data_IF_994866722544
#
_entry.id   IF_994866722544
#
_cell.length_a   1.000
_cell.length_b   1.000
_cell.length_c   1.000
_cell.angle_alpha   90.00
_cell.angle_beta   90.00
_cell.angle_gamma   90.00
#
_symmetry.space_group_name_H-M   'P 1'
#
loop_
_entity.id
_entity.type
_entity.pdbx_description
1 polymer ?
#
# COMPACT_ATOMS: atom_id res chain seq x y z
N UNK A 1 33.44 -38.04 -9.61
CA UNK A 1 32.85 -36.77 -10.37
C UNK A 1 31.38 -36.38 -9.28
N UNK A 2 32.02 -35.41 -8.73
CA UNK A 2 30.86 -34.08 -8.65
C UNK A 2 30.38 -32.84 -8.71
N UNK A 3 29.42 -32.98 -9.94
CA UNK A 3 29.64 -31.47 -10.77
C UNK A 3 28.73 -30.53 -9.74
N UNK A 4 29.37 -29.41 -8.93
CA UNK A 4 28.30 -29.13 -8.34
C UNK A 4 27.80 -27.91 -9.60
N UNK A 5 26.50 -27.48 -10.15
CA UNK A 5 25.89 -26.91 -10.67
C UNK A 5 25.09 -25.62 -9.48
N UNK A 6 26.06 -24.48 -9.33
CA UNK A 6 25.46 -23.61 -9.18
C UNK A 6 24.09 -23.01 -9.75
N UNK A 7 23.47 -23.12 -8.88
CA UNK A 7 21.74 -22.54 -9.14
C UNK A 7 22.60 -20.97 -8.80
N UNK A 8 22.14 -20.34 -10.11
CA UNK A 8 22.39 -18.27 -10.46
C UNK A 8 20.84 -18.04 -9.89
N UNK A 9 20.82 -17.55 -8.56
CA UNK A 9 19.38 -16.12 -8.40
C UNK A 9 19.33 -15.86 -10.00
N UNK A 10 18.19 -15.63 -10.40
CA UNK A 10 17.57 -14.81 -11.46
C UNK A 10 17.57 -13.34 -11.28
N UNK A 11 18.19 -12.49 -10.09
CA UNK A 11 17.72 -10.91 -10.04
C UNK A 11 18.92 -10.77 -10.05
N UNK A 12 19.60 -10.70 -11.01
CA UNK A 12 20.85 -9.87 -11.55
C UNK A 12 21.38 -8.44 -10.46
N UNK A 13 22.53 -8.84 -9.81
CA UNK A 13 22.94 -8.00 -8.88
C UNK A 13 23.64 -6.55 -9.45
N UNK A 14 23.28 -6.07 -10.70
CA UNK A 14 23.58 -4.92 -11.44
C UNK A 14 22.54 -3.87 -11.34
N UNK A 15 21.82 -4.10 -11.21
CA UNK A 15 20.39 -3.08 -10.94
C UNK A 15 20.89 -1.94 -10.29
N UNK A 16 21.06 -0.76 -10.69
CA UNK A 16 20.78 0.52 -10.04
C UNK A 16 20.11 0.33 -9.18
N UNK A 17 20.35 1.06 -7.89
CA UNK A 17 18.98 1.51 -7.05
C UNK A 17 18.15 2.82 -8.19
N UNK A 18 16.75 2.72 -7.89
CA UNK A 18 15.98 3.69 -8.74
C UNK A 18 15.38 4.67 -7.31
N UNK A 19 15.19 4.37 -6.45
CA UNK A 19 14.93 5.24 -4.73
C UNK A 19 14.69 4.22 -3.98
N UNK A 20 14.85 5.10 -2.44
CA UNK A 20 14.65 5.15 -1.31
C UNK A 20 13.66 6.05 -0.15
N UNK A 21 12.77 5.22 0.77
CA UNK A 21 11.92 6.16 1.33
C UNK A 21 12.22 5.57 2.49
N UNK A 22 12.76 6.32 3.34
CA UNK A 22 12.96 6.03 4.93
C UNK A 22 11.53 6.18 5.48
N UNK A 23 11.03 4.51 6.44
CA UNK A 23 10.28 4.20 6.82
C UNK A 23 9.56 5.04 7.56
N UNK A 24 10.54 6.08 8.73
CA UNK A 24 10.31 7.09 9.75
C UNK A 24 9.14 8.09 8.76
N UNK A 25 9.61 8.10 7.92
CA UNK A 25 8.58 9.39 6.81
C UNK A 25 7.51 8.86 6.48
N UNK A 26 7.42 7.15 6.18
CA UNK A 26 5.73 7.07 5.78
C UNK A 26 4.88 7.04 6.73
N UNK A 27 3.41 8.25 6.18
CA UNK A 27 2.30 8.71 6.83
C UNK A 27 1.10 7.27 6.88
N UNK A 28 0.76 6.62 5.37
CA UNK A 28 -0.11 5.96 5.45
C UNK A 28 0.01 4.90 4.78
N UNK A 29 -0.41 3.55 4.27
CA UNK A 29 -0.25 2.64 3.91
C UNK A 29 -1.49 1.64 3.65
N UNK A 30 -2.24 1.92 2.35
CA UNK A 30 -3.40 1.59 2.02
C UNK A 30 -3.98 0.72 0.57
N UNK A 31 -4.95 -0.15 0.66
CA UNK A 31 -5.05 -0.44 -0.67
C UNK A 31 -5.99 0.98 -1.32
N UNK A 32 -5.07 0.77 -2.66
CA UNK A 32 -5.46 1.51 -3.78
C UNK A 32 -6.20 1.24 -4.96
N UNK A 33 -7.11 2.36 -5.74
CA UNK A 33 -8.01 1.91 -6.74
C UNK A 33 -7.38 2.41 -7.58
N UNK A 34 -6.23 1.88 -8.43
CA UNK A 34 -5.73 2.35 -9.92
C UNK A 34 -7.02 2.24 -10.94
N UNK A 35 -8.18 2.88 -11.38
CA UNK A 35 -8.06 2.57 -12.71
C UNK A 35 -7.51 2.97 -13.69
N UNK A 36 -6.07 2.37 -13.78
CA UNK A 36 -5.34 2.28 -15.17
C UNK A 36 -5.75 1.13 -15.39
N UNK A 37 -5.87 1.43 -17.50
CA UNK A 37 -5.31 -0.08 -17.73
C UNK A 37 -4.27 -0.23 -18.17
N UNK A 38 -3.80 -1.39 -17.45
CA UNK A 38 -2.73 -1.99 -17.34
C UNK A 38 -1.75 -1.71 -18.92
N UNK A 39 -2.28 -2.46 -19.72
CA UNK A 39 -1.63 -2.25 -20.96
C UNK A 39 -1.23 -0.61 -21.63
N UNK A 40 -1.54 -0.17 -21.34
CA UNK A 40 -1.24 1.53 -21.65
C UNK A 40 0.27 1.89 -20.88
N UNK A 41 0.50 0.98 -19.40
CA UNK A 41 1.81 1.38 -19.51
C UNK A 41 2.85 0.18 -19.38
N UNK A 42 2.19 -0.62 -20.62
CA UNK A 42 2.97 -2.34 -21.01
C UNK A 42 2.61 -2.89 -20.25
N UNK A 43 2.17 -2.86 -19.45
CA UNK A 43 1.76 -4.30 -18.22
C UNK A 43 0.65 -5.11 -18.47
N UNK A 44 0.60 -6.56 -18.20
CA UNK A 44 -0.30 -7.83 -18.72
C UNK A 44 -0.76 -8.12 -17.44
N UNK A 45 -2.25 -8.67 -17.64
CA UNK A 45 -3.30 -9.56 -16.30
C UNK A 45 -3.82 -8.01 -15.76
N UNK A 46 -3.61 -9.21 -14.48
CA UNK A 46 -4.87 -8.63 -13.14
C UNK A 46 -3.99 -7.87 -12.27
N UNK A 47 -3.66 -6.97 -11.26
CA UNK A 47 -2.68 -6.32 -10.24
C UNK A 47 -3.98 -6.05 -9.25
N UNK A 48 -2.93 -6.34 -8.23
CA UNK A 48 -3.57 -5.45 -6.17
C UNK A 48 -2.94 -4.78 -6.35
N UNK A 49 -3.42 -3.18 -6.37
CA UNK A 49 -2.62 -2.66 -6.50
C UNK A 49 -3.17 -1.69 -4.51
N UNK A 50 -2.04 -1.22 -4.12
CA UNK A 50 -1.77 -0.65 -2.90
C UNK A 50 -0.58 0.75 -2.89
N UNK A 51 -1.38 2.22 -1.92
CA UNK A 51 -0.59 2.88 -1.89
C UNK A 51 0.56 3.13 -0.51
N UNK A 52 1.54 4.06 -0.75
CA UNK A 52 1.98 4.28 0.85
C UNK A 52 2.15 5.77 0.37
N UNK A 53 1.98 6.41 1.57
CA UNK A 53 1.60 7.77 1.68
C UNK A 53 3.08 8.19 2.51
N UNK A 54 3.96 9.25 2.45
CA UNK A 54 5.19 9.58 2.79
C UNK A 54 5.44 11.29 2.43
N UNK A 55 6.26 12.09 3.76
CA UNK A 55 6.64 13.33 3.26
C UNK A 55 8.22 12.59 2.76
N UNK A 56 9.02 13.78 2.41
CA UNK A 56 9.94 13.76 1.46
C UNK A 56 10.52 15.24 1.50
N UNK A 57 11.45 16.01 2.19
CA UNK A 57 11.71 17.53 1.93
C UNK A 57 10.73 18.38 2.01
N UNK A 58 9.53 18.38 3.28
CA UNK A 58 7.75 18.55 3.82
C UNK A 58 7.20 18.60 2.49
N UNK A 59 7.75 17.81 1.49
CA UNK A 59 6.39 17.80 0.21
C UNK A 59 5.74 16.36 0.49
N UNK A 60 4.53 16.00 0.20
CA UNK A 60 3.52 14.66 0.57
C UNK A 60 3.59 13.68 -0.83
N UNK A 61 4.14 13.24 -0.54
CA UNK A 61 3.96 12.17 -1.95
C UNK A 61 2.96 10.65 -1.46
N UNK A 62 2.75 9.79 -2.82
CA UNK A 62 2.16 9.09 -2.85
C UNK A 62 2.74 8.12 -3.74
N UNK A 63 3.46 6.55 -3.46
CA UNK A 63 3.82 5.71 -3.85
C UNK A 63 3.08 4.52 -4.31
N UNK A 64 2.69 4.08 -5.48
CA UNK A 64 1.48 3.37 -6.41
C UNK A 64 2.44 2.19 -6.69
N UNK A 65 1.99 1.18 -5.75
CA UNK A 65 2.59 -0.56 -6.34
C UNK A 65 1.66 -1.51 -6.40
N UNK A 66 1.96 -2.12 -7.76
CA UNK A 66 0.93 -3.18 -8.02
C UNK A 66 1.66 -4.62 -7.57
N UNK A 67 0.73 -5.02 -6.63
CA UNK A 67 1.32 -6.12 -6.39
C UNK A 67 0.22 -7.22 -7.38
N UNK A 68 0.87 -8.18 -7.87
CA UNK A 68 0.79 -9.55 -8.73
C UNK A 68 -0.33 -10.53 -8.56
N UNK A 69 -0.06 -10.65 -7.11
CA UNK A 69 -1.38 -11.93 -6.00
C UNK A 69 -2.26 -10.85 -5.22
N UNK A 70 -3.15 -10.97 -5.18
CA UNK A 70 -4.09 -10.65 -3.88
C UNK A 70 -3.39 -11.17 -2.50
N UNK A 71 -2.91 -11.61 -1.58
CA UNK A 71 -2.08 -12.70 -0.98
C UNK A 71 -0.66 -11.18 -0.79
N UNK A 72 -0.04 -11.22 -1.55
CA UNK A 72 1.71 -10.25 -1.78
C UNK A 72 1.10 -9.13 -1.24
N UNK A 73 -0.23 -8.30 -1.84
CA UNK A 73 -0.94 -7.24 -1.95
C UNK A 73 -0.80 -6.98 0.09
N UNK A 74 -1.68 -7.87 0.81
CA UNK A 74 -1.74 -7.85 2.00
C UNK A 74 -0.78 -7.96 2.66
N UNK A 75 0.53 -9.09 2.29
CA UNK A 75 1.73 -9.49 3.52
C UNK A 75 2.69 -7.44 3.37
N UNK A 76 2.66 -7.35 1.98
CA UNK A 76 3.19 -6.08 2.15
C UNK A 76 3.15 -4.98 2.65
N UNK A 77 1.24 -5.03 3.21
CA UNK A 77 0.27 -4.35 3.80
C UNK A 77 0.64 -4.30 4.53
N UNK A 78 0.45 -5.38 5.60
CA UNK A 78 0.68 -5.91 6.55
C UNK A 78 2.48 -5.29 7.42
N UNK A 79 3.27 -6.23 6.76
CA UNK A 79 4.45 -5.67 7.24
C UNK A 79 5.08 -4.27 7.09
N UNK A 80 4.55 -3.63 6.38
CA UNK A 80 4.97 -2.33 6.51
C UNK A 80 4.42 -1.64 7.69
N UNK A 81 3.30 -1.71 7.37
CA UNK A 81 2.70 -0.98 8.87
C UNK A 81 2.92 -1.40 10.26
N UNK A 82 3.74 -3.04 10.16
CA UNK A 82 3.94 -2.90 11.70
C UNK A 82 5.38 -2.76 11.78
N UNK A 83 6.27 -2.47 10.72
CA UNK A 83 7.51 -1.71 10.67
C UNK A 83 7.55 -0.03 10.95
N UNK A 84 6.43 0.27 10.80
CA UNK A 84 5.89 2.29 10.95
C UNK A 84 5.22 2.17 12.03
N UNK A 85 4.60 1.32 13.19
CA UNK A 85 3.68 1.86 13.71
C UNK A 85 3.68 2.79 14.52
N UNK A 86 5.23 2.95 15.14
CA UNK A 86 5.65 3.99 15.83
C UNK A 86 5.86 5.34 15.13
N UNK A 87 5.50 5.39 14.20
CA UNK A 87 5.75 7.06 13.37
C UNK A 87 4.40 7.55 13.76
N UNK A 88 5.33 9.11 14.17
CA UNK A 88 4.73 10.03 15.02
C UNK A 88 3.31 10.90 14.08
N UNK A 89 3.81 10.89 12.51
CA UNK A 89 2.96 11.72 11.57
C UNK A 89 2.14 10.84 10.63
N UNK A 90 1.28 9.23 11.15
CA UNK A 90 0.09 8.68 10.71
C UNK A 90 -0.79 9.56 10.39
N UNK A 91 -1.46 9.42 9.09
CA UNK A 91 -3.03 10.38 8.82
C UNK A 91 -3.82 9.35 8.86
N UNK A 92 -5.24 9.79 9.79
CA UNK A 92 -6.33 9.47 10.05
C UNK A 92 -7.24 9.07 8.60
N UNK A 93 -6.83 9.91 7.56
CA UNK A 93 -7.91 9.88 6.09
C UNK A 93 -6.62 9.51 4.98
N UNK A 94 -7.32 9.17 4.31
CA UNK A 94 -6.24 9.00 2.63
C UNK A 94 -7.70 8.83 1.41
N UNK A 95 -6.74 9.11 -0.20
CA UNK A 95 -8.01 9.39 -0.88
C UNK A 95 -7.00 7.71 -0.94
N UNK A 96 -8.25 6.89 -1.54
CA UNK A 96 -8.34 5.54 -2.11
C UNK A 96 -7.73 5.61 -3.63
N UNK A 97 -7.85 6.45 -5.14
CA UNK A 97 -7.74 6.51 -6.33
C UNK A 97 -6.71 7.76 -6.72
N UNK A 98 -6.41 7.88 -7.72
CA UNK A 98 -5.14 8.43 -8.17
C UNK A 98 -5.34 9.60 -8.55
N UNK A 99 -4.88 10.87 -7.87
CA UNK A 99 -4.71 11.77 -8.91
C UNK A 99 -4.71 11.82 -10.16
N UNK A 100 -5.73 12.81 -11.07
CA UNK A 100 -5.46 12.70 -12.49
C UNK A 100 -4.50 13.84 -12.56
N UNK A 101 -4.52 14.83 -12.29
CA UNK A 101 -3.90 16.14 -12.66
C UNK A 101 -4.67 17.29 -12.25
N UNK A 102 -5.41 17.31 -12.17
CA UNK A 102 -7.05 18.10 -11.87
C UNK A 102 -7.91 18.12 -10.52
N UNK A 103 -7.98 16.55 -10.66
CA UNK A 103 -8.83 16.37 -9.35
C UNK A 103 -8.82 14.50 -8.60
N UNK A 104 -8.73 14.22 -7.93
CA UNK A 104 -9.21 13.03 -7.17
C UNK A 104 -9.72 11.97 -7.56
N UNK A 105 -9.74 10.95 -8.11
CA UNK A 105 -10.66 10.38 -8.93
C UNK A 105 -11.60 9.34 -7.61
N UNK A 106 -11.65 9.47 -6.58
CA UNK A 106 -12.44 9.01 -5.35
C UNK A 106 -13.55 10.15 -4.86
N UNK A 107 -13.12 11.32 -5.21
CA UNK A 107 -14.24 11.74 -4.11
C UNK A 107 -14.17 13.34 -5.15
N UNK A 108 -13.36 13.55 -6.84
CA UNK A 108 -14.01 14.79 -7.61
C UNK A 108 -12.68 16.26 -6.51
N UNK A 109 -12.45 16.10 -5.17
CA UNK A 109 -11.31 16.92 -4.86
C UNK A 109 -10.26 17.44 -5.71
N UNK A 110 -10.51 18.88 -6.15
CA UNK A 110 -9.81 19.63 -6.89
C UNK A 110 -8.48 20.10 -6.50
N UNK A 111 -8.25 19.88 -4.90
CA UNK A 111 -7.26 19.86 -4.77
C UNK A 111 -6.32 18.95 -4.24
N UNK A 112 -4.70 18.50 -4.60
CA UNK A 112 -3.86 18.16 -4.60
C UNK A 112 -3.61 17.29 -3.00
N UNK A 113 -3.41 18.54 -2.75
CA UNK A 113 -3.08 18.76 -0.99
C UNK A 113 -4.30 18.15 -0.12
N UNK A 114 -5.05 17.98 -0.34
CA UNK A 114 -6.34 18.44 0.34
C UNK A 114 -6.80 16.63 1.17
N UNK A 115 -7.24 16.98 2.73
CA UNK A 115 -7.94 15.80 3.30
C UNK A 115 -8.05 14.75 2.32
N UNK A 116 -7.45 13.18 2.71
CA UNK A 116 -8.21 12.41 2.08
C UNK A 116 -9.62 12.15 2.46
N UNK A 117 -10.71 11.45 1.48
CA UNK A 117 -11.82 10.92 1.79
C UNK A 117 -12.14 9.83 2.32
N UNK A 118 -11.41 9.20 2.57
CA UNK A 118 -11.81 7.84 3.20
C UNK A 118 -10.60 7.59 4.61
N UNK A 119 -11.89 6.92 5.62
CA UNK A 119 -10.80 6.72 6.94
C UNK A 119 -9.54 5.86 6.77
N UNK A 120 -8.35 6.27 6.82
CA UNK A 120 -7.51 5.50 6.85
C UNK A 120 -7.22 4.41 7.98
N UNK A 121 -6.79 2.96 7.91
CA UNK A 121 -6.71 1.93 8.80
C UNK A 121 -5.81 2.40 9.88
N UNK A 122 -6.28 2.07 11.28
CA UNK A 122 -5.50 2.38 12.31
C UNK A 122 -4.98 1.62 12.54
N UNK A 123 -3.63 1.50 12.78
CA UNK A 123 -2.01 0.59 12.80
C UNK A 123 -1.05 1.46 13.63
N UNK A 124 -1.67 2.45 14.71
CA UNK A 124 -0.69 2.49 15.58
C UNK A 124 -0.78 1.64 16.68
N UNK A 125 0.65 1.32 17.24
CA UNK A 125 1.19 0.16 17.98
C UNK A 125 0.94 0.90 19.72
N UNK A 126 0.46 2.37 19.56
CA UNK A 126 0.22 2.79 20.86
C UNK A 126 -1.19 2.95 21.23
N UNK A 127 -2.09 2.53 20.16
CA UNK A 127 -3.72 1.88 20.78
C UNK A 127 -4.05 0.68 20.61
N UNK A 128 -3.89 0.36 21.86
CA UNK A 128 -4.53 -1.42 21.61
C UNK A 128 -5.35 -1.44 20.65
N UNK A 129 -5.27 -2.96 19.92
CA UNK A 129 -6.19 -3.27 19.16
C UNK A 129 -7.24 -3.23 19.63
N UNK A 130 -8.42 -2.81 19.36
CA UNK A 130 -9.81 -2.78 19.60
C UNK A 130 -10.19 -4.20 18.79
N UNK A 131 -9.82 -5.48 20.26
CA UNK A 131 -10.30 -6.55 19.65
C UNK A 131 -11.41 -6.62 19.07
N UNK A 132 -12.67 -6.38 19.57
CA UNK A 132 -14.08 -6.50 18.79
C UNK A 132 -13.77 -6.79 17.58
N UNK A 133 -13.28 -5.36 16.96
CA UNK A 133 -12.99 -5.33 15.65
C UNK A 133 -12.37 -6.67 14.34
N UNK A 134 -12.29 -7.60 14.78
CA UNK A 134 -11.98 -8.80 14.62
C UNK A 134 -12.96 -9.80 15.05
N UNK A 135 -13.50 -9.56 16.26
CA UNK A 135 -14.33 -11.03 16.75
C UNK A 135 -15.63 -10.32 15.59
N UNK A 136 -16.13 -9.46 15.22
CA UNK A 136 -17.48 -9.11 14.50
C UNK A 136 -16.86 -9.38 13.33
N UNK A 137 -15.95 -9.32 12.43
CA UNK A 137 -15.72 -9.84 11.21
C UNK A 137 -15.83 -11.12 10.85
N UNK A 138 -15.36 -11.87 11.74
CA UNK A 138 -14.94 -13.33 11.99
C UNK A 138 -17.07 -13.85 11.89
N UNK A 139 -17.48 -13.13 12.47
CA UNK A 139 -19.13 -13.97 12.66
C UNK A 139 -19.92 -13.47 11.06
N UNK A 140 -19.50 -12.24 10.84
CA UNK A 140 -20.16 -11.70 9.62
C UNK A 140 -19.51 -12.76 8.13
N UNK A 141 -18.61 -13.48 8.32
CA UNK A 141 -18.16 -14.35 7.22
C UNK A 141 -18.75 -15.53 7.71
N UNK A 142 -19.00 -16.43 8.66
CA UNK A 142 -19.50 -17.35 8.96
C UNK A 142 -21.08 -17.35 9.28
N UNK A 143 -22.04 -16.45 9.03
CA UNK A 143 -23.18 -15.80 9.24
C UNK A 143 -23.73 -15.91 7.42
N UNK A 144 -22.73 -15.97 6.28
CA UNK A 144 -22.93 -15.47 4.80
C UNK A 144 -22.65 -16.94 4.53
N UNK A 145 -22.85 -18.11 5.22
CA UNK A 145 -22.40 -19.14 4.61
C UNK A 145 -23.71 -20.23 4.18
N UNK A 146 -24.95 -20.07 4.85
CA UNK A 146 -26.10 -20.68 5.16
C UNK A 146 -27.10 -20.41 3.82
#
# INVERSE_FOLDING_TARGET
MATQQGGVCPFSRDKKEKGRIELQHIHSIEAALVSTNYTKIGLQGEYYPFQIGYNEYSKDYTLYILASKAEDRIDWILALRQACAINKNLKKSYHKSVWDGKKWNCCDNHYRNSLGCQTATNWDRRREPDKSRYIDKVSEEEDSVE
#
